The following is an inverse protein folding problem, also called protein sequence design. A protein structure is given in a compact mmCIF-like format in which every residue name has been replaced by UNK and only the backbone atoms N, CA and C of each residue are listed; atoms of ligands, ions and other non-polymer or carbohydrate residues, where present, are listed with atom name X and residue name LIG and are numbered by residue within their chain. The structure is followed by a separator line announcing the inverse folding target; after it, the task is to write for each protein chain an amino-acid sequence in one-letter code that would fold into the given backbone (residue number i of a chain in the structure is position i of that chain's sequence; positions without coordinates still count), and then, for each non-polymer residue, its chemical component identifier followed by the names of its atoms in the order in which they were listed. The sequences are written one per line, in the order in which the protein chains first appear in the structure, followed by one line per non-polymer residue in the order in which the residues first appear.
data_IF_450025844842
#
_entry.id   IF_450025844842
#
_cell.length_a   1.000
_cell.length_b   1.000
_cell.length_c   1.000
_cell.angle_alpha   90.00
_cell.angle_beta   90.00
_cell.angle_gamma   90.00
#
_symmetry.space_group_name_H-M   'P 1'
#
loop_
_entity.id
_entity.type
_entity.pdbx_description
1 polymer ?
#
# COMPACT_ATOMS: atom_id res chain seq x y z
N UNK A 1 -19.07 3.12 -70.10
CA UNK A 1 -18.39 4.46 -71.40
C UNK A 1 -17.05 3.98 -71.48
N UNK A 2 -16.21 3.43 -72.35
CA UNK A 2 -14.98 3.42 -73.20
C UNK A 2 -13.54 3.75 -72.61
N UNK A 3 -12.85 2.21 -72.61
CA UNK A 3 -11.49 1.81 -73.25
C UNK A 3 -10.30 2.52 -73.58
N UNK A 4 -9.38 2.14 -73.25
CA UNK A 4 -7.75 1.36 -73.65
C UNK A 4 -7.00 0.82 -72.77
N UNK A 5 -6.85 -0.79 -72.83
CA UNK A 5 -6.23 -0.83 -73.68
C UNK A 5 -4.52 -0.79 -73.35
N UNK A 6 -3.18 -1.39 -72.72
CA UNK A 6 -3.06 -2.83 -73.07
C UNK A 6 -1.83 -3.28 -72.77
N UNK A 7 -1.43 -4.33 -72.47
CA UNK A 7 -0.03 -5.24 -72.68
C UNK A 7 0.99 -4.82 -72.45
N UNK A 8 2.43 -5.38 -72.01
CA UNK A 8 3.02 -6.84 -72.62
C UNK A 8 3.88 -7.19 -71.67
N UNK A 9 4.33 -8.43 -70.96
CA UNK A 9 5.48 -8.86 -71.23
C UNK A 9 7.17 -9.25 -70.52
N UNK A 10 7.15 -10.40 -69.31
CA UNK A 10 8.50 -10.59 -69.46
C UNK A 10 9.69 -10.85 -68.89
N UNK A 11 9.68 -11.27 -67.89
CA UNK A 11 11.43 -12.02 -66.84
C UNK A 11 12.28 -11.41 -67.64
N UNK A 12 13.19 -11.35 -66.57
CA UNK A 12 14.34 -11.83 -65.83
C UNK A 12 15.88 -11.49 -66.31
N UNK A 13 16.68 -11.81 -66.09
CA UNK A 13 17.83 -12.92 -65.52
C UNK A 13 18.44 -13.11 -63.84
N UNK A 14 19.08 -14.55 -64.21
CA UNK A 14 19.65 -15.38 -63.29
C UNK A 14 21.33 -15.19 -62.68
N UNK A 15 22.04 -15.10 -61.76
CA UNK A 15 22.13 -16.17 -61.05
C UNK A 15 23.19 -15.90 -59.73
N UNK A 16 23.11 -16.76 -58.67
CA UNK A 16 24.12 -17.95 -58.60
C UNK A 16 25.24 -17.48 -58.15
N UNK A 17 25.65 -17.81 -56.74
CA UNK A 17 25.86 -19.56 -56.28
C UNK A 17 26.88 -19.09 -54.71
N UNK A 18 27.13 -20.68 -54.30
CA UNK A 18 27.68 -21.24 -53.15
C UNK A 18 27.48 -20.56 -51.72
N UNK A 19 26.92 -21.54 -50.95
CA UNK A 19 27.05 -21.59 -49.53
C UNK A 19 28.74 -22.72 -49.38
N UNK A 20 29.26 -23.13 -48.60
CA UNK A 20 29.69 -24.07 -47.92
C UNK A 20 29.30 -24.13 -45.95
N UNK A 21 28.46 -25.21 -45.57
CA UNK A 21 28.59 -25.32 -44.23
C UNK A 21 29.94 -25.48 -43.44
N UNK A 22 29.80 -25.33 -41.94
CA UNK A 22 30.55 -25.39 -41.19
C UNK A 22 30.37 -25.40 -39.62
N UNK A 23 30.16 -26.55 -38.70
CA UNK A 23 29.88 -26.91 -37.11
C UNK A 23 30.50 -26.08 -36.46
N UNK A 24 29.98 -25.99 -35.49
CA UNK A 24 30.45 -25.28 -34.14
C UNK A 24 29.28 -24.75 -32.94
N UNK A 25 29.84 -25.54 -31.99
CA UNK A 25 28.64 -25.67 -30.37
C UNK A 25 28.68 -24.33 -29.96
N UNK A 26 27.45 -23.97 -29.29
CA UNK A 26 27.15 -23.01 -28.43
C UNK A 26 27.91 -22.82 -27.38
N UNK A 27 28.62 -21.70 -26.83
CA UNK A 27 28.88 -20.85 -25.61
C UNK A 27 28.97 -19.54 -25.71
N UNK A 28 29.54 -18.89 -24.39
CA UNK A 28 28.72 -19.56 -23.23
C UNK A 28 27.56 -18.52 -22.33
N UNK A 29 26.19 -18.64 -22.20
CA UNK A 29 25.54 -17.58 -21.45
C UNK A 29 26.26 -17.06 -19.55
N UNK A 30 27.08 -15.94 -20.36
CA UNK A 30 27.40 -14.79 -19.20
C UNK A 30 26.41 -14.35 -18.27
N UNK A 31 26.06 -15.02 -17.50
CA UNK A 31 25.07 -14.72 -16.43
C UNK A 31 25.95 -14.00 -15.38
N UNK A 32 25.69 -12.34 -15.57
CA UNK A 32 26.13 -11.48 -14.65
C UNK A 32 25.41 -11.40 -13.74
N UNK A 33 25.70 -11.65 -12.71
CA UNK A 33 25.70 -11.53 -11.56
C UNK A 33 25.31 -9.39 -10.93
N UNK A 34 23.82 -9.59 -11.07
CA UNK A 34 24.09 -8.03 -10.65
C UNK A 34 24.80 -7.58 -9.16
N UNK A 35 25.62 -7.06 -9.43
CA UNK A 35 26.48 -6.91 -8.31
C UNK A 35 25.81 -5.60 -7.20
N UNK A 36 26.07 -6.04 -5.86
CA UNK A 36 25.66 -5.60 -4.52
C UNK A 36 25.88 -4.01 -5.18
N UNK A 37 24.24 -3.52 -5.08
CA UNK A 37 24.50 -2.36 -4.94
C UNK A 37 24.57 -1.67 -3.18
N UNK A 38 26.04 -1.32 -2.74
CA UNK A 38 25.44 -0.52 -1.47
C UNK A 38 24.34 -0.03 -1.07
N UNK A 39 23.73 -0.78 -0.02
CA UNK A 39 22.63 0.27 0.70
C UNK A 39 22.81 1.68 0.94
N UNK A 40 22.31 2.69 0.35
CA UNK A 40 22.62 4.21 1.04
C UNK A 40 21.41 5.17 0.38
N UNK A 41 20.33 4.79 0.46
CA UNK A 41 19.03 5.55 0.18
C UNK A 41 17.56 4.78 0.95
N UNK A 42 17.77 5.11 1.93
CA UNK A 42 16.32 4.25 2.33
C UNK A 42 14.93 5.06 2.15
N UNK A 43 14.48 4.32 1.62
CA UNK A 43 13.30 4.59 0.56
C UNK A 43 12.09 4.46 2.36
N UNK A 44 11.94 5.39 2.64
CA UNK A 44 10.81 5.10 3.91
C UNK A 44 9.35 4.95 3.26
N UNK A 45 9.05 3.71 2.18
CA UNK A 45 7.87 3.35 2.37
C UNK A 45 7.22 2.96 3.66
N UNK A 46 5.86 4.32 3.83
CA UNK A 46 5.28 3.36 5.04
C UNK A 46 4.84 2.44 4.84
N UNK A 47 5.44 1.40 5.38
CA UNK A 47 5.52 -0.34 5.03
C UNK A 47 4.54 -0.79 6.32
N UNK A 48 3.84 -0.08 6.82
CA UNK A 48 2.78 -0.65 8.36
C UNK A 48 1.38 -1.56 7.98
N UNK A 49 1.21 -2.71 8.60
CA UNK A 49 -0.06 -3.16 8.76
C UNK A 49 -0.18 -3.70 10.22
N UNK A 50 -1.12 -2.83 10.81
CA UNK A 50 -1.48 -2.61 12.20
C UNK A 50 -2.43 -3.74 12.53
N UNK A 51 -2.43 -4.84 13.50
CA UNK A 51 -3.51 -5.52 13.69
C UNK A 51 -3.95 -4.31 14.94
N UNK A 52 -4.89 -3.62 14.78
CA UNK A 52 -5.50 -2.41 15.89
C UNK A 52 -6.15 -3.36 16.85
N UNK A 53 -5.89 -4.49 17.26
CA UNK A 53 -6.48 -5.11 18.76
C UNK A 53 -6.33 -4.35 19.59
N UNK A 54 -6.99 -3.59 20.06
CA UNK A 54 -7.30 -3.31 21.63
C UNK A 54 -6.95 -1.23 22.26
N UNK A 55 -6.90 -1.03 20.89
CA UNK A 55 -6.04 0.85 21.14
C UNK A 55 -7.82 0.97 21.40
N UNK A 56 -9.12 0.43 20.88
CA UNK A 56 -10.05 1.13 20.53
C UNK A 56 -10.77 1.20 21.95
N UNK A 57 -10.36 0.11 22.93
CA UNK A 57 -11.56 -0.25 23.99
C UNK A 57 -10.55 0.30 24.99
N UNK A 58 -9.81 1.04 25.44
CA UNK A 58 -9.12 1.31 26.72
C UNK A 58 -8.60 0.83 27.62
N UNK A 59 -7.66 -0.71 27.10
CA UNK A 59 -7.59 -2.08 27.90
C UNK A 59 -6.23 -1.86 27.68
N UNK A 60 -5.57 -0.59 28.19
CA UNK A 60 -4.36 -0.53 28.90
C UNK A 60 -4.36 -0.67 30.02
N UNK A 61 -4.51 -1.79 30.59
CA UNK A 61 -4.24 -2.16 32.09
C UNK A 61 -4.41 -3.62 32.16
N UNK A 62 -3.13 -3.82 32.57
CA UNK A 62 -3.05 -5.01 33.06
C UNK A 62 -4.04 -5.71 34.58
N UNK A 63 -4.84 -6.12 33.78
CA UNK A 63 -5.86 -6.59 35.06
C UNK A 63 -6.66 -7.62 35.02
N UNK A 64 -6.25 -8.98 35.48
CA UNK A 64 -6.75 -10.31 35.28
C UNK A 64 -8.41 -10.18 35.53
N UNK A 65 -8.75 -10.60 34.82
CA UNK A 65 -9.53 -11.42 34.97
C UNK A 65 -10.95 -12.33 33.94
N UNK A 66 -11.37 -13.60 34.09
CA UNK A 66 -11.77 -14.59 33.18
C UNK A 66 -12.49 -13.81 32.21
N UNK A 67 -12.53 -14.77 31.11
CA UNK A 67 -13.63 -14.98 29.60
C UNK A 67 -13.05 -16.43 29.28
N UNK A 68 -14.27 -17.15 29.99
CA UNK A 68 -14.24 -18.75 29.39
C UNK A 68 -13.53 -19.22 28.41
N UNK A 69 -13.09 -20.29 28.65
CA UNK A 69 -12.09 -20.82 27.18
C UNK A 69 -13.76 -21.59 26.47
N UNK A 70 -13.98 -21.48 25.50
CA UNK A 70 -14.94 -22.55 24.92
C UNK A 70 -13.75 -23.63 24.23
N UNK A 71 -14.03 -25.09 24.68
CA UNK A 71 -13.10 -26.27 23.77
C UNK A 71 -13.30 -25.81 22.57
N UNK A 72 -11.98 -25.80 21.87
CA UNK A 72 -11.42 -26.66 20.65
C UNK A 72 -12.17 -27.13 19.73
N UNK A 73 -13.03 -27.67 19.09
CA UNK A 73 -13.06 -28.88 17.89
C UNK A 73 -12.03 -28.83 17.43
N UNK A 74 -11.70 -29.92 16.99
CA UNK A 74 -10.59 -30.75 16.47
C UNK A 74 -10.12 -29.90 15.00
N UNK A 75 -9.62 -29.39 15.05
CA UNK A 75 -8.61 -28.92 13.60
C UNK A 75 -7.46 -29.54 14.05
N UNK A 76 -7.24 -30.95 12.96
CA UNK A 76 -6.05 -31.23 12.45
C UNK A 76 -4.80 -30.84 12.05
N UNK A 77 -4.06 -31.04 12.88
CA UNK A 77 -2.41 -30.24 12.57
C UNK A 77 -2.17 -30.14 11.25
N UNK A 78 -2.38 -29.00 10.49
CA UNK A 78 -1.70 -29.31 9.18
C UNK A 78 -0.37 -28.47 9.33
N UNK A 79 0.91 -29.32 9.17
CA UNK A 79 1.74 -28.80 8.22
C UNK A 79 3.15 -28.11 9.34
N UNK A 80 4.43 -28.61 9.59
CA UNK A 80 5.66 -28.33 9.93
C UNK A 80 5.85 -26.44 9.82
N UNK A 81 6.27 -25.92 10.43
CA UNK A 81 6.93 -24.31 10.64
C UNK A 81 7.45 -24.39 9.60
N UNK A 82 7.88 -23.10 8.52
CA UNK A 82 8.52 -22.65 7.69
C UNK A 82 9.65 -22.48 8.51
N UNK A 83 10.75 -21.89 8.50
CA UNK A 83 12.09 -21.45 9.37
C UNK A 83 11.72 -19.83 9.67
N UNK A 84 11.78 -19.56 11.15
CA UNK A 84 11.17 -18.17 11.47
C UNK A 84 12.07 -17.47 10.71
N UNK A 85 11.13 -16.53 10.13
CA UNK A 85 12.23 -15.28 9.72
C UNK A 85 12.67 -14.66 10.70
N UNK A 86 13.51 -14.00 10.32
CA UNK A 86 14.50 -13.49 12.00
C UNK A 86 13.37 -12.36 12.12
N UNK A 87 12.98 -12.45 13.55
CA UNK A 87 11.79 -11.10 14.33
C UNK A 87 13.06 -10.71 15.48
N UNK A 88 12.69 -9.50 15.70
CA UNK A 88 13.13 -8.28 16.77
C UNK A 88 12.66 -9.05 18.13
N UNK A 89 13.65 -9.46 18.99
CA UNK A 89 13.30 -9.96 20.31
C UNK A 89 12.95 -8.67 21.27
N UNK A 90 11.59 -8.93 21.28
CA UNK A 90 10.70 -7.73 21.98
C UNK A 90 11.74 -7.11 23.24
N UNK A 91 12.10 -8.22 24.20
CA UNK A 91 12.74 -8.38 25.36
C UNK A 91 14.23 -7.91 25.42
N UNK A 92 14.72 -8.28 24.11
CA UNK A 92 15.79 -7.42 24.00
C UNK A 92 15.69 -6.00 23.57
N UNK A 93 14.91 -5.65 22.81
CA UNK A 93 14.21 -4.15 22.14
C UNK A 93 14.04 -3.43 23.50
N UNK A 94 13.17 -3.78 24.39
CA UNK A 94 12.68 -3.49 25.51
C UNK A 94 13.84 -3.08 26.69
N UNK A 95 14.62 -3.73 26.74
CA UNK A 95 15.86 -4.01 27.39
C UNK A 95 17.02 -2.82 27.26
N UNK A 96 16.80 -3.17 25.99
CA UNK A 96 18.20 -1.96 25.33
C UNK A 96 17.32 -0.30 25.17
N UNK A 97 16.09 -0.28 25.76
CA UNK A 97 15.75 0.78 25.51
C UNK A 97 15.83 1.51 26.73
N UNK A 98 15.23 0.47 27.93
CA UNK A 98 15.05 0.81 29.75
C UNK A 98 16.79 0.88 29.56
N UNK A 99 17.58 0.43 29.58
CA UNK A 99 18.97 0.56 30.06
C UNK A 99 19.67 1.68 29.48
N UNK A 100 19.55 2.47 27.83
CA UNK A 100 20.03 3.74 27.32
C UNK A 100 19.11 4.92 28.25
N UNK A 101 17.84 4.67 28.68
CA UNK A 101 17.07 5.39 29.64
C UNK A 101 17.56 6.07 30.46
N UNK A 102 18.02 4.78 31.43
CA UNK A 102 18.42 4.91 32.66
C UNK A 102 20.17 5.84 32.85
N UNK A 103 20.84 5.24 31.57
CA UNK A 103 21.92 5.89 31.50
C UNK A 103 21.71 7.26 30.46
N UNK A 104 20.81 7.91 30.80
CA UNK A 104 20.48 9.58 30.25
C UNK A 104 20.46 9.48 28.31
N UNK A 105 20.67 8.22 27.91
CA UNK A 105 20.34 8.14 26.43
C UNK A 105 19.30 8.40 25.78
N UNK A 106 19.02 8.32 24.08
CA UNK A 106 18.14 7.88 23.71
C UNK A 106 17.36 6.66 23.79
N UNK A 107 16.47 5.70 24.42
CA UNK A 107 16.15 4.39 24.28
C UNK A 107 15.09 4.40 23.03
N UNK A 108 14.50 5.21 21.67
CA UNK A 108 14.58 4.84 20.60
C UNK A 108 15.57 4.27 19.82
N UNK A 109 16.97 5.25 19.98
CA UNK A 109 18.27 4.73 18.79
C UNK A 109 18.45 3.04 19.79
N UNK A 110 18.59 3.04 21.01
CA UNK A 110 19.24 1.59 21.30
C UNK A 110 18.21 0.92 20.76
N UNK A 111 16.66 1.04 20.67
CA UNK A 111 16.00 0.07 20.64
C UNK A 111 15.92 -0.20 19.27
N UNK A 112 16.34 0.81 17.71
CA UNK A 112 16.15 0.95 16.72
C UNK A 112 18.07 -0.36 16.29
N UNK A 113 18.47 0.21 17.19
CA UNK A 113 19.99 -0.89 16.92
C UNK A 113 19.48 -1.72 17.18
N UNK A 114 19.33 -2.26 18.06
CA UNK A 114 18.90 -4.18 18.58
C UNK A 114 17.51 -4.32 17.21
N UNK A 115 16.61 -3.72 16.88
CA UNK A 115 16.17 -4.05 15.53
C UNK A 115 16.76 -4.11 14.31
N UNK A 116 17.60 -3.23 13.98
CA UNK A 116 18.63 -3.01 12.87
C UNK A 116 19.40 -4.97 12.50
N UNK A 117 20.14 -5.33 13.91
CA UNK A 117 20.65 -6.35 14.16
C UNK A 117 19.73 -7.35 13.97
N UNK A 118 18.59 -7.47 14.20
CA UNK A 118 17.92 -8.35 14.25
C UNK A 118 17.38 -9.27 13.00
N UNK A 119 17.48 -9.06 11.80
CA UNK A 119 17.67 -9.21 10.62
C UNK A 119 15.92 -9.46 10.17
N UNK A 120 15.32 -8.60 11.07
CA UNK A 120 13.78 -8.53 10.47
C UNK A 120 13.50 -6.83 9.79
N UNK A 121 12.90 -7.26 8.49
CA UNK A 121 12.73 -6.17 7.63
C UNK A 121 11.94 -5.53 7.63
N UNK A 122 11.05 -5.78 8.56
CA UNK A 122 9.67 -4.77 8.77
C UNK A 122 9.71 -3.99 10.12
N UNK A 123 9.92 -4.48 11.43
CA UNK A 123 10.33 -3.97 12.26
C UNK A 123 10.66 -2.57 12.40
N UNK A 124 10.20 -1.18 13.11
CA UNK A 124 10.66 -0.35 13.37
C UNK A 124 10.35 0.32 14.53
N UNK A 125 11.39 1.17 15.07
CA UNK A 125 11.12 2.46 15.61
C UNK A 125 10.26 3.34 15.42
N UNK A 126 9.18 4.09 16.32
CA UNK A 126 8.57 5.36 16.10
C UNK A 126 9.31 6.19 17.10
N UNK A 127 9.86 7.39 16.81
CA UNK A 127 9.30 8.48 17.77
C UNK A 127 8.00 8.69 18.25
N UNK A 128 7.88 9.64 19.71
CA UNK A 128 6.70 9.74 20.48
C UNK A 128 6.05 10.62 18.94
N UNK A 129 6.93 11.51 18.07
CA UNK A 129 5.85 12.50 17.22
C UNK A 129 5.33 11.72 16.20
N UNK A 130 6.36 10.64 15.85
CA UNK A 130 6.49 10.03 14.07
C UNK A 130 5.35 9.02 14.72
N UNK A 131 5.45 8.52 15.72
CA UNK A 131 3.89 7.17 16.06
C UNK A 131 2.66 8.30 15.83
N UNK A 132 2.46 9.38 16.34
CA UNK A 132 1.41 10.24 16.57
C UNK A 132 0.81 10.34 15.31
N UNK A 133 1.89 10.75 14.20
CA UNK A 133 1.68 10.99 12.64
C UNK A 133 1.56 9.87 12.14
N UNK A 134 1.96 8.77 12.39
CA UNK A 134 1.26 7.20 12.34
C UNK A 134 0.24 7.04 12.17
N UNK A 135 -0.34 7.13 13.39
CA UNK A 135 -1.69 7.28 13.96
C UNK A 135 -2.90 8.02 13.32
N UNK A 136 -2.19 9.09 12.58
CA UNK A 136 -3.51 10.28 12.04
C UNK A 136 -3.42 9.79 10.68
N UNK A 137 -2.36 9.06 9.86
CA UNK A 137 -2.76 8.68 8.90
C UNK A 137 -3.67 7.37 8.92
N UNK A 138 -3.75 6.77 9.76
CA UNK A 138 -4.72 5.18 10.13
C UNK A 138 -6.23 6.24 10.21
N UNK A 139 -6.19 7.04 10.63
CA UNK A 139 -7.13 7.99 11.32
C UNK A 139 -7.69 8.19 10.03
N UNK A 140 -7.09 8.10 8.50
CA UNK A 140 -7.62 8.79 7.28
C UNK A 140 -7.03 10.61 7.54
N UNK A 141 -5.88 10.74 8.01
CA UNK A 141 -5.62 12.30 8.24
C UNK A 141 -4.05 12.19 8.13
N UNK A 142 -3.70 13.43 7.80
CA UNK A 142 -2.46 14.19 8.18
C UNK A 142 -2.21 15.55 8.37
N UNK A 143 -1.01 15.93 8.85
CA UNK A 143 -0.86 17.57 8.95
C UNK A 143 0.17 17.82 7.70
N UNK A 144 -0.80 18.86 7.25
CA UNK A 144 -0.03 19.60 6.36
C UNK A 144 -1.00 20.67 5.70
N UNK A 145 -0.33 21.49 4.20
CA UNK A 145 -0.85 22.86 3.81
C UNK A 145 -1.99 21.95 2.82
N UNK A 146 -2.03 20.75 2.71
CA UNK A 146 -3.41 20.71 1.49
C UNK A 146 -2.65 20.79 -0.04
N UNK A 147 -1.33 20.06 -0.27
CA UNK A 147 -1.09 20.07 -1.41
C UNK A 147 -0.51 18.81 -2.02
N UNK A 148 -1.19 18.31 -3.21
CA UNK A 148 0.00 17.54 -4.00
C UNK A 148 1.15 17.57 -4.78
N UNK A 149 2.03 17.04 -5.01
CA UNK A 149 3.23 17.82 -6.12
C UNK A 149 3.49 16.94 -6.38
N UNK A 150 3.71 16.53 -7.94
CA UNK A 150 4.56 16.16 -8.98
C UNK A 150 5.73 16.22 -9.40
N UNK A 151 6.82 15.48 -9.66
CA UNK A 151 8.22 16.05 -10.00
C UNK A 151 7.74 16.49 -12.16
N UNK A 152 8.37 16.85 -12.66
CA UNK A 152 7.69 17.49 -13.87
C UNK A 152 9.24 17.32 -14.59
N UNK A 153 9.44 17.79 -15.96
CA UNK A 153 10.53 17.65 -16.66
C UNK A 153 11.86 18.65 -16.09
N UNK A 154 12.82 18.27 -16.26
CA UNK A 154 13.96 19.41 -15.65
C UNK A 154 13.83 19.28 -14.08
N UNK A 155 13.40 18.36 -13.84
CA UNK A 155 13.06 18.62 -11.98
C UNK A 155 12.92 19.65 -11.53
N UNK A 156 11.78 19.99 -12.22
CA UNK A 156 10.81 21.09 -11.54
C UNK A 156 9.62 20.30 -10.86
N UNK A 157 9.08 20.66 -9.55
CA UNK A 157 8.19 20.68 -8.93
C UNK A 157 6.83 21.36 -8.98
N UNK A 158 5.65 20.75 -9.31
CA UNK A 158 4.25 21.14 -9.72
C UNK A 158 3.50 20.99 -8.44
N UNK A 159 2.43 21.32 -8.58
CA UNK A 159 1.03 21.27 -7.86
C UNK A 159 0.30 20.46 -8.64
N UNK A 160 0.11 19.53 -8.30
CA UNK A 160 -0.82 18.10 -8.78
C UNK A 160 -2.52 18.46 -8.56
N UNK A 161 -2.25 18.51 -7.33
CA UNK A 161 -3.87 18.91 -6.57
C UNK A 161 -3.84 19.92 -5.51
N UNK A 162 -5.08 20.47 -4.95
CA UNK A 162 -5.65 21.06 -3.66
C UNK A 162 -6.20 20.83 -3.37
N UNK A 163 -6.37 21.06 -2.15
CA UNK A 163 -7.50 19.92 -1.37
C UNK A 163 -8.63 21.40 -1.22
N UNK A 164 -9.92 21.42 -1.58
CA UNK A 164 -10.83 22.15 -1.54
C UNK A 164 -10.67 22.45 -0.15
N UNK A 165 -10.98 23.66 0.40
CA UNK A 165 -11.28 23.94 1.22
C UNK A 165 -9.65 24.08 2.73
N UNK A 166 -8.60 24.03 2.00
CA UNK A 166 -7.41 23.72 2.55
C UNK A 166 -6.46 24.63 3.13
N UNK A 167 -5.44 25.11 3.43
CA UNK A 167 -4.38 26.30 3.45
C UNK A 167 -4.20 26.58 2.24
N UNK A 168 -3.55 25.55 1.60
CA UNK A 168 -3.38 26.36 0.38
C UNK A 168 -4.47 26.06 -0.48
N UNK A 169 -5.40 26.22 -0.76
CA UNK A 169 -6.55 26.62 -1.38
C UNK A 169 -6.99 28.00 -1.15
N UNK A 170 -7.18 28.60 0.22
CA UNK A 170 -7.48 29.60 0.90
C UNK A 170 -6.40 30.69 0.69
N UNK A 171 -5.04 30.21 0.26
CA UNK A 171 -4.00 31.13 -0.51
C UNK A 171 -3.93 31.10 -1.81
N UNK A 172 -4.91 31.18 -2.78
CA UNK A 172 -5.12 30.78 -3.74
C UNK A 172 -4.37 29.75 -4.52
N UNK A 173 -3.26 29.11 -4.33
CA UNK A 173 -2.46 27.68 -4.81
C UNK A 173 -3.68 27.04 -5.70
N UNK A 174 -3.35 26.89 -6.88
CA UNK A 174 -4.00 25.86 -7.83
C UNK A 174 -3.01 25.34 -8.52
N UNK A 175 -3.75 23.96 -9.21
CA UNK A 175 -2.86 22.95 -10.04
C UNK A 175 -2.01 23.49 -11.15
N UNK A 176 -0.98 23.19 -11.09
CA UNK A 176 -0.07 23.48 -12.30
C UNK A 176 0.97 24.74 -11.78
N UNK A 177 0.57 25.59 -10.87
CA UNK A 177 1.61 25.88 -10.11
C UNK A 177 2.98 25.72 -9.51
N UNK A 178 3.89 26.55 -9.78
CA UNK A 178 5.13 25.58 -9.28
C UNK A 178 6.03 26.13 -8.18
N UNK A 179 6.31 25.12 -7.66
CA UNK A 179 6.67 25.10 -6.05
C UNK A 179 8.54 25.34 -6.30
N UNK A 180 8.32 26.40 -5.89
CA UNK A 180 10.10 26.82 -6.31
C UNK A 180 11.13 26.61 -5.28
N UNK A 181 10.55 26.98 -3.99
CA UNK A 181 11.04 26.60 -2.46
C UNK A 181 9.88 26.46 -1.52
N UNK A 182 10.24 25.29 -0.30
CA UNK A 182 10.11 25.16 0.89
C UNK A 182 10.75 25.50 2.03
N UNK A 183 9.77 26.92 2.74
CA UNK A 183 10.92 27.30 3.77
C UNK A 183 12.42 27.39 3.42
N UNK A 184 12.51 28.35 2.19
CA UNK A 184 14.08 28.98 1.75
C UNK A 184 14.66 27.62 0.91
N UNK A 185 13.91 26.58 1.16
CA UNK A 185 14.95 25.47 0.71
C UNK A 185 14.51 25.25 -0.57
N UNK A 186 15.51 25.54 -2.00
CA UNK A 186 14.79 25.22 -2.97
C UNK A 186 13.94 23.54 -3.49
N UNK A 187 13.32 23.49 -4.47
CA UNK A 187 12.97 22.65 -4.72
C UNK A 187 13.28 21.69 -6.32
N UNK A 188 13.68 22.89 -6.76
CA UNK A 188 14.01 21.97 -8.08
C UNK A 188 15.43 21.04 -7.97
N UNK A 189 15.32 19.40 -8.62
CA UNK A 189 16.21 18.41 -8.62
C UNK A 189 16.15 17.98 -7.08
N UNK A 190 15.42 18.09 -6.21
CA UNK A 190 15.22 17.60 -4.74
C UNK A 190 13.86 16.52 -5.07
N UNK A 191 14.11 15.15 -4.48
CA UNK A 191 13.52 14.60 -4.25
C UNK A 191 11.98 14.84 -3.99
N UNK A 192 11.08 14.18 -4.92
CA UNK A 192 9.85 14.65 -4.70
C UNK A 192 8.86 14.18 -2.85
N UNK A 193 9.62 13.53 -2.27
CA UNK A 193 9.32 12.65 -1.22
C UNK A 193 9.79 13.38 -0.20
N UNK A 194 11.09 14.26 -0.63
CA UNK A 194 11.44 15.43 0.29
C UNK A 194 11.12 16.83 0.84
N UNK A 195 10.39 17.00 -0.69
CA UNK A 195 9.27 18.12 -0.95
C UNK A 195 7.91 18.43 -0.29
N UNK A 196 7.10 17.00 -0.50
CA UNK A 196 6.03 16.60 0.39
C UNK A 196 6.58 16.39 2.25
N UNK A 197 8.30 16.00 2.60
CA UNK A 197 8.13 16.14 4.01
C UNK A 197 8.27 17.47 4.59
N UNK A 198 8.79 18.30 3.98
CA UNK A 198 9.17 19.46 4.42
C UNK A 198 7.65 20.81 4.19
N UNK A 199 6.81 20.18 3.09
CA UNK A 199 5.54 20.79 3.25
C UNK A 199 4.71 20.22 4.62
N UNK A 200 4.39 18.94 4.99
CA UNK A 200 4.26 18.46 6.47
C UNK A 200 5.12 18.41 7.32
N UNK A 201 6.18 19.45 7.48
CA UNK A 201 6.69 19.96 8.49
C UNK A 201 7.78 18.65 9.18
N UNK A 202 8.21 17.28 8.54
CA UNK A 202 9.36 16.96 8.85
C UNK A 202 10.83 17.35 8.01
N UNK A 203 11.62 17.35 9.23
CA UNK A 203 12.75 17.54 8.92
C UNK A 203 13.31 16.40 7.56
N UNK A 204 14.38 17.22 6.63
CA UNK A 204 14.64 15.82 5.69
C UNK A 204 16.36 15.39 6.50
N UNK A 205 16.22 14.77 6.64
CA UNK A 205 17.04 13.40 7.21
C UNK A 205 17.28 13.08 8.72
N UNK A 206 16.03 13.28 9.58
CA UNK A 206 15.75 12.30 10.46
C UNK A 206 15.88 12.88 11.90
N UNK A 207 15.37 12.87 12.85
CA UNK A 207 15.35 12.94 14.36
C UNK A 207 14.30 13.92 15.20
N UNK A 208 13.59 15.19 14.21
CA UNK A 208 12.60 15.97 14.84
C UNK A 208 11.03 15.13 14.36
N UNK A 209 10.15 15.19 14.75
CA UNK A 209 9.10 14.59 14.64
C UNK A 209 8.07 15.31 13.70
N UNK A 210 7.13 14.99 13.15
CA UNK A 210 6.64 16.18 12.15
C UNK A 210 6.34 17.47 12.86
N UNK A 211 6.58 18.90 12.01
CA UNK A 211 6.10 20.20 12.82
C UNK A 211 4.36 20.31 13.30
N UNK A 212 4.06 20.56 14.52
CA UNK A 212 2.88 20.68 14.98
C UNK A 212 1.56 21.15 14.29
N UNK A 213 0.61 21.12 14.23
CA UNK A 213 -0.46 21.66 13.98
C UNK A 213 -0.52 23.13 14.12
N UNK A 214 -0.73 24.58 12.95
CA UNK A 214 -0.60 25.93 13.70
C UNK A 214 0.89 25.95 13.02
N UNK A 215 1.42 25.50 12.90
CA UNK A 215 3.06 25.49 12.00
C UNK A 215 3.27 26.40 11.12
N UNK A 216 3.81 27.43 10.83
CA UNK A 216 4.34 27.90 9.36
C UNK A 216 5.10 27.21 8.68
N UNK A 217 4.59 27.57 7.27
CA UNK A 217 5.47 26.95 5.90
C UNK A 217 5.20 27.95 5.24
N UNK A 218 6.33 28.31 4.36
CA UNK A 218 6.64 29.95 3.78
C UNK A 218 6.99 28.75 2.31
N UNK A 219 6.12 29.02 1.52
CA UNK A 219 5.86 28.40 0.02
C UNK A 219 6.62 29.82 -0.91
N UNK A 220 7.51 29.26 -1.84
CA UNK A 220 7.70 30.17 -3.24
C UNK A 220 7.30 29.73 -4.35
N UNK A 221 6.03 30.40 -5.06
CA UNK A 221 5.50 29.98 -6.04
C UNK A 221 5.49 30.99 -7.23
N UNK A 222 5.56 30.25 -8.54
CA UNK A 222 5.01 30.72 -9.95
C UNK A 222 4.20 30.18 -10.42
N UNK A 223 3.71 31.14 -11.02
CA UNK A 223 2.28 30.80 -12.37
C UNK A 223 2.13 31.70 -13.83
N UNK A 224 2.81 30.98 -14.79
CA UNK A 224 3.53 31.94 -15.61
C UNK A 224 5.08 32.63 -15.47
N UNK A 225 4.56 34.23 -15.77
CA UNK A 225 5.75 34.85 -15.26
C UNK A 225 5.22 35.35 -13.82
N UNK A 226 4.30 35.57 -12.96
CA UNK A 226 4.02 35.46 -11.93
C UNK A 226 4.74 34.86 -11.16
N UNK A 227 5.56 35.48 -9.77
CA UNK A 227 6.15 34.84 -8.74
C UNK A 227 5.43 35.61 -7.49
N UNK A 228 5.48 34.91 -6.48
CA UNK A 228 5.01 35.50 -4.96
C UNK A 228 5.76 34.14 -4.07
N UNK A 229 5.27 34.61 -3.10
CA UNK A 229 5.74 33.81 -1.65
C UNK A 229 4.48 34.08 -0.45
N UNK A 230 3.90 32.55 -0.03
CA UNK A 230 2.95 32.56 0.30
C UNK A 230 3.52 31.59 1.99
N UNK A 231 3.00 32.48 3.38
CA UNK A 231 2.74 32.11 4.32
C UNK A 231 1.56 30.49 4.57
N UNK A 232 1.57 29.77 4.68
CA UNK A 232 0.27 28.67 5.04
C UNK A 232 0.46 27.81 6.79
N UNK A 233 -0.30 27.87 7.13
CA UNK A 233 -0.20 26.96 8.53
C UNK A 233 -1.05 25.93 8.53
N UNK A 234 -0.13 25.01 8.76
CA UNK A 234 -0.22 23.44 8.78
C UNK A 234 -1.76 22.94 9.61
N UNK A 235 -2.44 22.41 8.90
CA UNK A 235 -3.70 21.64 9.87
C UNK A 235 -3.76 20.10 9.29
N UNK A 236 -4.65 19.61 10.13
CA UNK A 236 -5.10 18.23 9.96
C UNK A 236 -6.27 18.30 9.01
N UNK A 237 -5.77 17.51 7.61
CA UNK A 237 -6.36 17.43 6.87
C UNK A 237 -6.48 15.87 6.77
N UNK A 238 -8.01 15.33 5.90
CA UNK A 238 -8.37 14.65 5.68
C UNK A 238 -7.66 13.92 4.21
N UNK A 239 -7.21 12.61 4.21
CA UNK A 239 -6.73 11.46 3.15
C UNK A 239 -8.27 11.24 2.68
N UNK A 240 -8.11 11.19 0.91
CA UNK A 240 -8.88 10.93 0.44
C UNK A 240 -8.46 9.30 0.01
N UNK A 241 -8.77 8.33 0.77
CA UNK A 241 -8.41 6.95 1.06
C UNK A 241 -9.48 6.27 -0.08
N UNK A 242 -10.31 6.68 0.18
CA UNK A 242 -11.64 5.95 -1.34
C UNK A 242 -11.98 6.58 -2.10
N UNK A 243 -11.93 6.49 -3.62
CA UNK A 243 -12.60 7.25 -4.60
C UNK A 243 -13.49 6.46 -5.22
N UNK A 244 -14.36 6.89 -5.37
CA UNK A 244 -15.44 5.56 -6.25
C UNK A 244 -15.96 6.49 -7.26
N UNK A 245 -15.54 5.87 -8.52
CA UNK A 245 -16.13 6.09 -10.02
C UNK A 245 -17.33 5.12 -10.62
N UNK A 246 -17.41 5.42 -12.04
CA UNK A 246 -18.34 4.64 -12.63
C UNK A 246 -17.04 4.83 -14.17
N UNK A 247 -16.21 3.62 -14.37
CA UNK A 247 -15.51 3.80 -15.87
C UNK A 247 -15.91 4.16 -16.69
N UNK A 248 -17.45 3.28 -17.09
CA UNK A 248 -18.01 2.52 -18.04
C UNK A 248 -19.39 3.56 -18.05
N UNK A 249 -19.74 4.38 -17.65
CA UNK A 249 -20.89 5.62 -17.83
C UNK A 249 -21.74 4.42 -16.37
N UNK A 250 -22.96 5.79 -16.83
CA UNK A 250 -24.33 4.88 -15.52
C UNK A 250 -24.34 3.69 -14.94
N UNK A 251 -24.53 2.82 -15.84
CA UNK A 251 -25.13 1.49 -16.21
C UNK A 251 -23.26 0.28 -15.68
N UNK A 252 -22.48 0.59 -16.37
CA UNK A 252 -21.09 0.45 -15.88
C UNK A 252 -20.87 -0.01 -14.50
N UNK A 253 -19.32 -0.72 -14.67
CA UNK A 253 -18.94 -1.11 -12.87
C UNK A 253 -19.19 -0.34 -11.95
N UNK A 254 -19.14 -0.26 -10.52
CA UNK A 254 -18.80 0.96 -9.98
C UNK A 254 -17.35 0.37 -9.27
N UNK A 255 -16.08 1.49 -9.89
CA UNK A 255 -15.18 1.28 -9.01
C UNK A 255 -14.92 1.69 -7.93
N UNK A 256 -13.98 1.16 -6.74
CA UNK A 256 -14.13 1.08 -5.40
C UNK A 256 -12.42 1.26 -5.75
N UNK A 257 -12.11 2.07 -5.54
CA UNK A 257 -10.41 2.18 -5.68
C UNK A 257 -9.93 2.77 -3.82
N UNK A 258 -9.28 1.81 -3.33
CA UNK A 258 -8.76 2.16 -2.22
C UNK A 258 -7.32 1.96 -2.27
N UNK A 259 -6.69 3.31 -1.46
CA UNK A 259 -5.37 3.73 -1.70
C UNK A 259 -4.51 3.20 -0.19
N UNK A 260 -5.39 3.28 0.59
CA UNK A 260 -5.09 2.53 1.81
C UNK A 260 -5.80 2.19 2.89
N UNK A 261 -5.94 1.62 3.86
CA UNK A 261 -6.75 0.87 4.46
C UNK A 261 -6.60 1.92 5.73
N UNK A 262 -7.61 3.10 5.48
CA UNK A 262 -7.89 4.18 7.28
C UNK A 262 -9.40 3.82 7.42
N UNK A 263 -9.49 4.40 8.90
CA UNK A 263 -10.69 4.56 9.35
C UNK A 263 -11.76 4.87 8.62
N UNK A 264 -12.63 3.98 8.58
CA UNK A 264 -13.91 4.10 7.56
C UNK A 264 -14.24 3.59 6.14
N UNK A 265 -12.61 2.92 6.18
CA UNK A 265 -12.50 2.36 4.19
C UNK A 265 -13.42 1.47 4.55
N UNK A 266 -14.21 0.66 5.18
CA UNK A 266 -14.82 -0.66 5.29
C UNK A 266 -16.50 0.19 5.34
N UNK A 267 -16.70 0.92 5.83
CA UNK A 267 -17.67 1.61 6.01
C UNK A 267 -18.33 2.44 4.41
N UNK A 268 -17.46 3.17 4.18
CA UNK A 268 -17.48 3.39 2.77
C UNK A 268 -17.37 2.80 1.50
N UNK A 269 -16.89 1.46 1.80
CA UNK A 269 -17.02 0.44 0.64
C UNK A 269 -18.31 -0.24 0.92
N UNK A 270 -18.66 -0.44 2.07
CA UNK A 270 -20.16 -1.37 2.31
C UNK A 270 -21.43 -0.07 1.55
N UNK A 271 -20.92 1.25 1.76
CA UNK A 271 -22.19 1.95 0.84
C UNK A 271 -21.85 1.79 -0.60
N UNK A 272 -21.03 1.91 -1.27
CA UNK A 272 -20.34 1.52 -2.38
C UNK A 272 -20.69 0.20 -2.81
N UNK A 273 -21.33 -1.12 -2.32
CA UNK A 273 -21.78 -1.95 -2.74
C UNK A 273 -22.83 -1.85 -2.75
N UNK A 274 -23.90 -0.93 -1.50
CA UNK A 274 -25.25 -1.24 -1.73
C UNK A 274 -25.79 -0.34 -2.75
N UNK A 275 -25.18 0.62 -3.53
CA UNK A 275 -25.54 1.53 -4.42
C UNK A 275 -24.69 1.02 -5.35
N UNK A 276 -24.54 -0.07 -6.02
CA UNK A 276 -23.67 -0.90 -7.24
C UNK A 276 -24.96 -1.18 -8.24
N UNK A 277 -24.85 -1.34 -9.59
CA UNK A 277 -25.74 -1.96 -9.95
C UNK A 277 -25.61 -3.26 -9.95
N UNK A 278 -26.63 -4.14 -9.89
CA UNK A 278 -26.58 -5.46 -9.58
C UNK A 278 -25.68 -6.12 -11.06
N UNK A 279 -26.28 -5.49 -12.56
CA UNK A 279 -25.59 -5.68 -13.79
C UNK A 279 -24.41 -5.06 -14.05
N UNK A 280 -24.20 -4.26 -13.62
CA UNK A 280 -22.28 -3.79 -13.57
C UNK A 280 -21.96 -4.38 -12.59
N UNK A 281 -21.89 -4.76 -11.24
CA UNK A 281 -21.10 -4.88 -10.26
C UNK A 281 -19.78 -4.72 -10.29
N UNK A 282 -18.80 -4.36 -9.29
CA UNK A 282 -17.83 -3.94 -8.61
C UNK A 282 -16.21 -4.26 -8.88
N UNK A 283 -15.85 -3.27 -9.30
CA UNK A 283 -14.04 -3.30 -9.56
C UNK A 283 -14.01 -2.55 -8.17
N UNK A 284 -13.41 -3.59 -7.14
CA UNK A 284 -12.21 -3.23 -6.47
C UNK A 284 -10.71 -3.31 -6.54
N UNK A 285 -10.17 -1.55 -6.80
CA UNK A 285 -9.14 -1.70 -7.16
C UNK A 285 -8.15 -1.36 -5.95
N UNK A 286 -6.92 -2.27 -5.53
CA UNK A 286 -6.17 -1.92 -4.74
C UNK A 286 -4.62 -2.24 -5.67
N UNK A 287 -4.44 -1.60 -6.84
CA UNK A 287 -3.21 -1.58 -7.46
C UNK A 287 -2.27 0.29 -6.47
N UNK A 288 -1.39 -0.75 -6.11
CA UNK A 288 -0.18 0.57 -5.52
C UNK A 288 -0.64 0.74 -3.96
N UNK A 289 -1.94 0.47 -3.40
CA UNK A 289 -2.10 0.27 -2.39
C UNK A 289 -1.13 -1.00 -1.39
N UNK A 290 -0.67 -0.02 -0.36
CA UNK A 290 0.88 -1.02 0.69
C UNK A 290 -0.18 -1.11 1.98
N UNK A 291 -1.22 -1.38 1.78
CA UNK A 291 -2.37 -1.78 3.04
C UNK A 291 -2.80 -0.81 4.52
N UNK A 292 -2.57 -1.09 5.33
CA UNK A 292 -3.24 -0.02 6.49
C UNK A 292 -3.90 -1.24 7.69
N UNK A 293 -4.92 0.08 8.24
CA UNK A 293 -5.50 -1.20 9.09
C UNK A 293 -6.09 -2.81 9.16
N UNK A 294 -5.96 -3.52 9.27
CA UNK A 294 -6.48 -5.10 9.02
C UNK A 294 -8.05 -5.17 9.40
N UNK A 295 -8.25 -4.18 10.46
CA UNK A 295 -9.81 -3.87 10.52
C UNK A 295 -10.44 -3.88 9.98
N UNK A 296 -10.06 -2.81 9.19
CA UNK A 296 -10.51 -1.99 7.62
C UNK A 296 -10.83 -3.13 6.72
N UNK A 297 -9.42 -3.93 6.34
CA UNK A 297 -9.39 -5.17 5.65
C UNK A 297 -10.56 -5.56 5.71
N UNK A 298 -11.06 -6.12 7.00
CA UNK A 298 -11.60 -7.45 7.14
C UNK A 298 -12.83 -6.62 7.30
N UNK A 299 -13.68 -5.56 7.86
CA UNK A 299 -14.74 -5.13 7.66
C UNK A 299 -15.20 -4.34 5.78
N UNK A 300 -14.09 -4.31 5.04
CA UNK A 300 -14.00 -4.48 3.30
C UNK A 300 -14.58 -6.11 2.99
N UNK A 301 -13.94 -6.84 3.68
CA UNK A 301 -14.25 -8.35 3.04
C UNK A 301 -15.99 -8.77 3.49
N UNK A 302 -16.26 -7.96 4.80
CA UNK A 302 -17.37 -8.46 5.29
C UNK A 302 -18.61 -7.60 4.99
N UNK A 303 -18.29 -6.95 3.32
CA UNK A 303 -19.20 -6.26 2.64
C UNK A 303 -19.41 -6.55 1.15
N UNK A 304 -18.37 -7.89 1.42
CA UNK A 304 -18.75 -8.63 0.24
C UNK A 304 -18.87 -10.12 0.59
N UNK A 305 -18.90 -10.61 1.81
CA UNK A 305 -18.99 -11.98 2.97
C UNK A 305 -20.30 -12.19 3.64
N UNK A 306 -20.88 -13.27 3.89
CA UNK A 306 -21.77 -13.39 4.56
C UNK A 306 -21.07 -14.16 5.77
N UNK A 307 -20.07 -13.41 5.95
CA UNK A 307 -19.24 -14.17 7.15
C UNK A 307 -17.98 -15.01 6.72
N UNK A 308 -17.58 -16.05 7.87
CA UNK A 308 -16.81 -16.60 7.46
C UNK A 308 -15.23 -16.46 7.83
N UNK A 309 -14.39 -17.53 8.17
CA UNK A 309 -12.82 -16.94 7.66
C UNK A 309 -12.44 -15.67 6.94
N UNK A 310 -11.85 -14.55 7.28
CA UNK A 310 -11.08 -14.39 6.17
C UNK A 310 -9.65 -14.07 6.35
N UNK A 311 -9.11 -14.37 7.52
CA UNK A 311 -7.35 -14.48 7.44
C UNK A 311 -6.95 -15.47 9.28
N UNK A 312 -6.32 -16.15 9.44
CA UNK A 312 -5.54 -16.28 10.56
C UNK A 312 -4.22 -15.62 10.57
N UNK A 313 -3.83 -15.54 11.85
CA UNK A 313 -2.97 -15.23 11.99
C UNK A 313 -2.05 -15.60 13.21
N UNK A 314 -0.65 -15.66 13.33
CA UNK A 314 0.12 -16.15 14.87
C UNK A 314 0.65 -15.00 15.48
N UNK A 315 0.16 -15.23 17.16
CA UNK A 315 1.24 -13.83 17.69
C UNK A 315 2.20 -15.32 18.34
N UNK A 316 3.05 -14.74 18.38
CA UNK A 316 4.45 -15.61 19.26
C UNK A 316 4.14 -17.02 19.33
N UNK A 317 3.68 -18.22 18.60
CA UNK A 317 3.05 -19.27 18.42
C UNK A 317 1.45 -19.66 19.13
N UNK A 318 0.60 -18.44 19.04
CA UNK A 318 -0.43 -18.35 19.42
C UNK A 318 -1.61 -18.03 17.96
N UNK A 319 -1.65 -19.18 17.32
CA UNK A 319 -2.82 -18.74 16.11
C UNK A 319 -4.43 -17.92 16.85
N UNK A 320 -4.54 -17.37 16.07
CA UNK A 320 -5.60 -16.49 16.07
C UNK A 320 -6.33 -16.10 14.63
N UNK A 321 -7.82 -16.10 14.69
CA UNK A 321 -8.69 -15.82 13.28
C UNK A 321 -9.50 -14.53 13.69
N UNK A 322 -9.82 -14.03 12.19
CA UNK A 322 -9.82 -12.83 11.67
C UNK A 322 -11.34 -13.39 10.92
N UNK A 323 -13.04 -13.05 11.16
CA UNK A 323 -13.93 -13.18 10.46
C UNK A 323 -14.97 -11.90 9.90
N UNK A 324 -14.91 -12.68 8.89
CA UNK A 324 -16.20 -11.19 8.03
C UNK A 324 -17.22 -11.28 8.74
N UNK A 325 -18.01 -10.10 9.64
CA UNK A 325 -19.49 -9.97 10.02
C UNK A 325 -20.36 -10.42 8.85
N UNK A 326 -21.74 -11.24 9.00
CA UNK A 326 -22.38 -10.96 8.18
C UNK A 326 -23.46 -10.31 8.05
N UNK A 327 -24.03 -10.32 6.61
CA UNK A 327 -25.05 -9.21 5.98
C UNK A 327 -24.57 -8.58 4.75
N UNK A 328 -22.92 -9.32 4.39
CA UNK A 328 -22.36 -8.64 3.09
C UNK A 328 -22.84 -9.09 1.86
N UNK A 329 -23.03 -8.32 0.71
CA UNK A 329 -23.29 -8.68 -1.02
C UNK A 329 -22.56 -10.13 -1.52
N UNK A 330 -23.53 -11.15 -1.08
CA UNK A 330 -22.71 -12.43 -1.80
C UNK A 330 -23.13 -12.78 -3.48
N UNK A 331 -23.93 -11.79 -4.08
CA UNK A 331 -24.13 -12.32 -5.43
C UNK A 331 -23.68 -10.96 -6.64
N UNK A 332 -23.59 -9.99 -6.11
CA UNK A 332 -22.84 -8.71 -7.05
C UNK A 332 -21.83 -9.16 -7.72
N UNK A 333 -21.62 -9.16 -9.07
CA UNK A 333 -20.14 -9.78 -9.83
C UNK A 333 -18.95 -8.43 -9.16
N UNK A 334 -18.28 -9.22 -8.45
CA UNK A 334 -16.70 -8.61 -8.14
C UNK A 334 -15.69 -9.07 -8.82
N UNK A 335 -14.25 -8.40 -9.11
CA UNK A 335 -13.30 -8.33 -9.74
C UNK A 335 -12.70 -7.65 -8.75
N UNK A 336 -10.91 -7.78 -8.22
CA UNK A 336 -10.35 -7.01 -7.54
C UNK A 336 -9.37 -7.05 -8.65
N UNK A 337 -8.72 -5.98 -8.55
CA UNK A 337 -7.37 -5.39 -9.27
C UNK A 337 -6.44 -4.78 -8.35
N UNK A 338 -5.45 -6.07 -8.85
CA UNK A 338 -3.90 -5.93 -8.12
C UNK A 338 -2.94 -5.57 -8.70
N UNK A 339 -1.41 -5.14 -8.17
CA UNK A 339 -0.20 -5.13 -8.91
C UNK A 339 0.78 -5.32 -7.87
N UNK A 340 2.12 -5.11 -8.01
CA UNK A 340 3.43 -5.40 -7.49
C UNK A 340 2.91 -4.32 -6.68
N UNK A 341 2.83 -3.15 -5.95
CA UNK A 341 2.21 -2.37 -5.12
C UNK A 341 1.09 -2.85 -4.03
N UNK A 342 0.36 -3.84 -4.51
CA UNK A 342 -0.73 -3.78 -3.48
C UNK A 342 0.10 -4.76 -2.67
N UNK A 343 0.02 -4.19 -1.69
CA UNK A 343 0.84 -5.03 0.03
C UNK A 343 -0.15 -5.42 1.32
N UNK A 344 0.04 -6.09 2.17
CA UNK A 344 -0.08 -6.37 3.25
C UNK A 344 -1.46 -6.80 3.60
N UNK A 345 -2.45 -5.44 4.35
CA UNK A 345 -3.59 -5.80 4.52
C UNK A 345 -4.58 -5.79 3.13
N UNK A 346 -3.93 -4.84 2.15
CA UNK A 346 -4.63 -5.57 0.67
C UNK A 346 -4.22 -6.66 0.26
N UNK A 347 -3.43 -7.43 0.43
CA UNK A 347 -2.82 -8.81 0.15
C UNK A 347 -4.29 -9.53 1.07
N UNK A 348 -4.10 -9.75 2.05
CA UNK A 348 -5.09 -10.77 3.04
C UNK A 348 -6.34 -9.87 2.45
N UNK A 349 -6.77 -8.90 2.24
CA UNK A 349 -8.08 -8.87 1.35
C UNK A 349 -8.15 -9.49 0.32
N UNK A 350 -7.20 -9.41 -0.62
CA UNK A 350 -7.34 -9.79 -1.89
C UNK A 350 -7.60 -11.62 -1.60
N UNK A 351 -6.76 -12.49 -0.99
CA UNK A 351 -6.55 -13.94 -0.80
C UNK A 351 -7.95 -14.18 0.13
N UNK A 352 -8.37 -13.52 0.73
CA UNK A 352 -9.48 -13.93 1.43
C UNK A 352 -11.10 -13.70 0.54
N UNK A 353 -10.76 -12.75 -0.63
CA UNK A 353 -11.89 -12.95 -1.44
C UNK A 353 -11.33 -14.10 -2.73
N UNK A 354 -10.54 -14.41 -2.87
CA UNK A 354 -9.86 -14.99 -3.72
C UNK A 354 -9.97 -16.76 -3.37
N UNK A 355 -10.11 -17.11 -1.97
CA UNK A 355 -9.65 -18.73 -1.74
C UNK A 355 -11.34 -18.61 -1.30
N UNK A 356 -12.13 -17.58 -1.23
CA UNK A 356 -13.86 -18.06 -0.89
C UNK A 356 -14.20 -17.94 -2.23
N UNK A 357 -13.40 -17.98 -3.67
CA UNK A 357 -14.34 -18.07 -4.63
C UNK A 357 -15.48 -16.58 -4.36
N UNK A 358 -15.33 -15.94 -3.71
CA UNK A 358 -16.00 -14.74 -3.88
C UNK A 358 -15.85 -13.72 -4.90
N UNK A 359 -14.55 -13.67 -5.43
CA UNK A 359 -13.71 -12.08 -6.54
C UNK A 359 -12.54 -13.11 -7.34
N UNK A 360 -12.69 -12.93 -8.37
CA UNK A 360 -11.30 -12.64 -9.41
C UNK A 360 -11.00 -11.85 -9.00
N UNK A 361 -9.30 -12.26 -9.14
CA UNK A 361 -8.31 -11.14 -8.80
C UNK A 361 -7.30 -11.32 -9.95
N UNK A 362 -7.51 -10.01 -10.69
CA UNK A 362 -6.84 -9.93 -12.12
C UNK A 362 -5.85 -8.82 -11.70
N UNK A 363 -4.86 -8.94 -12.56
CA UNK A 363 -3.37 -7.86 -12.88
C UNK A 363 -2.19 -8.66 -12.57
N UNK A 364 -1.57 -8.21 -11.81
CA UNK A 364 0.37 -8.36 -11.44
C UNK A 364 0.16 -9.81 -9.93
N UNK A 365 1.41 -10.28 -9.75
CA UNK A 365 1.65 -10.53 -8.50
C UNK A 365 2.14 -9.45 -7.56
N UNK A 366 0.84 -9.59 -6.56
CA UNK A 366 1.50 -8.99 -5.02
C UNK A 366 2.86 -8.79 -5.03
N UNK A 367 3.30 -7.87 -3.73
CA UNK A 367 4.22 -7.38 -2.85
C UNK A 367 4.95 -9.19 -2.24
N UNK A 368 3.92 -9.13 -1.40
CA UNK A 368 4.12 -10.46 -0.15
C UNK A 368 5.26 -10.07 1.05
N UNK A 369 3.84 -9.31 1.70
CA UNK A 369 4.36 -9.29 3.17
C UNK A 369 3.40 -9.90 3.83
N UNK A 370 4.05 -10.74 4.31
CA UNK A 370 2.51 -11.84 5.41
C UNK A 370 3.02 -11.40 6.58
N UNK A 371 3.61 -10.51 7.00
CA UNK A 371 4.14 -10.48 8.67
C UNK A 371 3.22 -9.59 8.97
N UNK A 372 3.18 -9.83 10.69
CA UNK A 372 2.57 -8.77 11.24
C UNK A 372 3.07 -8.38 12.28
N UNK A 373 2.33 -7.06 12.13
CA UNK A 373 3.62 -5.81 13.71
C UNK A 373 2.06 -5.55 14.49
N UNK A 374 2.98 -5.40 15.48
CA UNK A 374 1.90 -4.82 17.11
C UNK A 374 3.28 -3.97 17.53
N UNK A 375 2.75 -3.20 17.71
CA UNK A 375 2.87 -1.40 18.38
C UNK A 375 2.90 -1.76 20.10
N UNK A 376 4.40 -1.40 20.81
CA UNK A 376 5.03 -1.14 22.17
C UNK A 376 5.52 -0.37 21.97
N UNK A 377 4.99 0.71 23.05
CA UNK A 377 5.45 1.46 23.99
C UNK A 377 6.54 1.41 24.61
N UNK A 378 7.41 2.30 24.70
CA UNK A 378 8.96 2.27 25.28
C UNK A 378 8.81 3.12 26.32
N UNK A 379 9.87 3.07 27.60
CA UNK A 379 10.14 4.16 28.22
C UNK A 379 10.46 5.27 27.94
N UNK A 380 10.86 5.86 27.03
CA UNK A 380 10.81 7.21 26.86
C UNK A 380 9.77 7.82 25.40
N UNK A 381 8.47 7.37 25.50
CA UNK A 381 7.48 7.31 25.28
C UNK A 381 7.38 7.13 23.36
N UNK A 382 8.38 6.61 23.19
CA UNK A 382 8.67 5.99 21.87
C UNK A 382 8.16 4.40 21.70
N UNK A 383 8.02 3.97 20.35
CA UNK A 383 6.99 2.60 19.75
C UNK A 383 7.94 2.25 19.11
N UNK A 384 7.96 0.61 19.38
CA UNK A 384 8.70 -0.49 18.77
C UNK A 384 7.39 -0.92 17.78
N UNK A 385 7.45 -1.09 16.65
CA UNK A 385 6.42 -1.64 15.78
C UNK A 385 6.83 -3.10 15.37
N UNK A 386 7.02 -4.24 16.23
CA UNK A 386 7.95 -5.47 16.23
C UNK A 386 6.95 -6.23 15.19
N UNK A 387 7.42 -7.59 14.27
CA UNK A 387 6.83 -7.92 13.70
C UNK A 387 6.32 -9.21 15.13
N UNK A 388 5.40 -9.88 15.34
CA UNK A 388 5.05 -10.76 16.05
C UNK A 388 4.53 -12.22 15.24
N UNK A 389 4.28 -12.38 13.93
CA UNK A 389 3.92 -13.91 13.30
C UNK A 389 3.55 -13.27 12.07
N UNK A 390 3.12 -14.13 11.32
CA UNK A 390 2.55 -14.23 10.29
C UNK A 390 1.13 -14.31 9.94
N UNK A 391 0.72 -14.07 8.81
CA UNK A 391 -0.86 -13.99 8.49
C UNK A 391 -0.99 -15.43 7.68
N UNK A 392 -2.08 -16.24 7.06
CA UNK A 392 -2.82 -16.85 6.30
C UNK A 392 -3.74 -16.76 5.92
N UNK A 393 -4.01 -16.76 4.76
CA UNK A 393 -5.09 -16.65 3.63
C UNK A 393 -6.26 -17.92 4.22
N UNK A 394 -7.59 -18.19 3.94
CA UNK A 394 -8.70 -18.88 4.09
C UNK A 394 -8.26 -20.48 3.75
N UNK A 395 -7.29 -20.43 2.58
CA UNK A 395 -7.23 -21.41 1.76
C UNK A 395 -5.11 -21.70 2.90
N UNK A 396 -5.27 -21.57 3.84
CA UNK A 396 -3.87 -21.78 4.45
C UNK A 396 -2.51 -21.06 3.96
N UNK A 397 -3.05 -20.18 3.07
CA UNK A 397 -1.05 -19.65 1.83
C UNK A 397 -0.96 -18.52 2.79
N UNK A 398 0.50 -19.19 2.74
CA UNK A 398 1.23 -18.17 3.17
C UNK A 398 2.10 -17.25 1.98
N UNK A 399 1.64 -15.32 2.24
CA UNK A 399 2.17 -14.31 0.66
C UNK A 399 3.41 -14.27 1.31
N UNK A 400 4.10 -14.22 2.69
CA UNK A 400 5.23 -13.57 3.19
C UNK A 400 6.46 -14.15 1.49
N UNK A 401 6.83 -12.85 1.42
CA UNK A 401 8.42 -13.39 0.15
C UNK A 401 8.07 -13.62 -1.10
N UNK A 402 6.13 -14.11 -1.55
CA UNK A 402 6.15 -14.77 -2.69
C UNK A 402 4.85 -13.99 -3.18
N UNK A 403 3.86 -13.23 -2.41
CA UNK A 403 2.95 -12.53 -2.27
C UNK A 403 1.75 -13.41 -3.16
N UNK A 404 0.84 -12.89 -3.48
CA UNK A 404 -0.80 -13.31 -4.19
C UNK A 404 -0.65 -13.39 -5.73
N UNK A 405 -0.57 -14.90 -6.45
CA UNK A 405 -0.92 -14.82 -7.86
C UNK A 405 -2.42 -14.35 -8.04
N UNK A 406 -2.96 -13.93 -8.75
CA UNK A 406 -3.89 -13.21 -9.53
C UNK A 406 -4.56 -14.58 -10.68
N UNK A 407 -5.59 -14.52 -10.45
CA UNK A 407 -6.07 -15.16 -11.41
C UNK A 407 -6.07 -15.21 -12.89
N UNK A 408 -6.25 -13.94 -13.13
CA UNK A 408 -5.94 -13.62 -14.54
C UNK A 408 -4.85 -12.52 -14.26
N UNK A 409 -3.53 -13.14 -14.79
CA UNK A 409 -2.22 -12.26 -14.79
C UNK A 409 -2.50 -11.25 -16.40
N UNK A 410 -1.89 -10.05 -15.92
CA UNK A 410 -2.30 -9.09 -16.88
C UNK A 410 -1.16 -7.83 -16.54
N UNK A 411 -0.20 -7.94 -17.34
CA UNK A 411 0.77 -6.58 -17.48
C UNK A 411 0.06 -5.11 -17.73
N UNK A 412 -0.06 -4.70 -18.55
CA UNK A 412 -0.77 -3.75 -19.18
C UNK A 412 -2.29 -3.70 -19.43
N UNK A 413 -2.93 -3.09 -19.15
CA UNK A 413 -4.57 -2.91 -19.77
C UNK A 413 -5.64 -4.04 -18.69
N UNK A 414 -4.89 -4.35 -16.95
CA UNK A 414 -5.78 -5.16 -16.67
C UNK A 414 -7.02 -4.51 -16.54
N UNK A 415 -7.52 -3.38 -16.12
CA UNK A 415 -8.38 -2.89 -16.23
C UNK A 415 -9.59 -2.79 -17.02
N UNK A 416 -8.82 -2.48 -18.25
CA UNK A 416 -9.99 -3.29 -19.44
C UNK A 416 -10.16 -4.87 -19.33
N UNK A 417 -9.09 -5.82 -19.13
CA UNK A 417 -9.17 -7.13 -18.93
C UNK A 417 -9.95 -7.47 -17.94
N UNK A 418 -10.37 -6.91 -16.82
CA UNK A 418 -10.98 -7.01 -15.45
C UNK A 418 -12.69 -6.85 -15.57
N UNK A 419 -12.62 -5.47 -17.09
CA UNK A 419 -14.32 -5.23 -17.24
C UNK A 419 -14.76 -6.55 -18.22
N UNK A 420 -14.04 -6.72 -18.74
CA UNK A 420 -14.31 -7.76 -19.78
C UNK A 420 -14.60 -9.42 -18.71
N UNK A 421 -13.70 -10.18 -17.92
CA UNK A 421 -14.24 -10.62 -16.98
C UNK A 421 -15.49 -10.23 -16.17
N UNK A 422 -15.48 -9.00 -15.46
CA UNK A 422 -16.56 -8.81 -15.01
C UNK A 422 -18.19 -8.67 -15.98
N UNK A 423 -18.11 -8.44 -16.92
CA UNK A 423 -19.02 -8.66 -18.05
C UNK A 423 -19.29 -9.89 -18.03
N UNK A 424 -19.10 -11.16 -17.84
CA UNK A 424 -19.02 -12.52 -17.97
C UNK A 424 -19.52 -13.18 -16.95
N UNK A 425 -19.36 -12.21 -15.50
CA UNK A 425 -19.72 -12.79 -14.70
C UNK A 425 -21.19 -12.17 -14.19
N UNK A 426 -21.40 -11.71 -14.87
CA UNK A 426 -22.89 -10.87 -14.44
C UNK A 426 -24.23 -11.08 -15.63
N UNK A 427 -23.67 -12.38 -16.56
CA UNK A 427 -24.38 -12.71 -17.53
C UNK A 427 -25.07 -14.40 -17.34
N UNK A 428 -24.56 -14.81 -16.64
CA UNK A 428 -25.13 -16.00 -15.81
C UNK A 428 -26.30 -16.21 -14.84
N UNK A 429 -27.34 -15.25 -15.02
CA UNK A 429 -29.21 -15.44 -14.36
C UNK A 429 -29.80 -16.17 -15.23
#
# INVERSE_FOLDING_TARGET
MSFAKGRRTVNQPYGALLSPRLTGMPGPCSYDRPRRIRRGAALTLFLASVLATGAATGTWSDRTQGAAERPAHDATAVGAHAPDAATADRAAVERAASEAVADGKSGAQAAADVVSRSGDRWSTIYSPGEFKDFQAQLDGAYVGVGLWVRQVPHGRIEVSRVQPGGPAARAGIAVGDRLRAVDGRPSRGAPVTDVVARLRGAASGGTRGPAAVGTPVTLDLQRGTRRWSATLHRTRLRSRNVVIDRPAGAHGPTRVKIAAFAKGTGAAVRRAVRRASPEGGMLLDLRGNTGGLVTEAVATASAFLDGGLVATYDVRGSQRALYARRGGNTRLPLVVLVDGGTMSAAELLSGALQDRGRALVVGSRTFGKGSVQMPSELPDGSVAELTVGHYRTPAGRNVDGAGLTPDVVVGSGAEKRARTVLSGLGGGA
#
